data_IF_988057903287
#
_entry.id   IF_988057903287
#
_cell.length_a   1.000
_cell.length_b   1.000
_cell.length_c   1.000
_cell.angle_alpha   90.00
_cell.angle_beta   90.00
_cell.angle_gamma   90.00
#
_symmetry.space_group_name_H-M   'P 1'
#
loop_
_entity.id
_entity.type
_entity.pdbx_description
1 polymer ?
#
# COMPACT_ATOMS: atom_id res chain seq x y z
N UNK A 1 27.07 37.80 3.23
CA UNK A 1 27.60 36.95 2.61
C UNK A 1 27.39 35.49 2.76
N UNK A 2 26.77 34.25 2.51
CA UNK A 2 26.21 33.06 2.09
C UNK A 2 27.24 32.48 2.18
N UNK A 3 28.24 31.38 2.73
CA UNK A 3 29.38 30.19 2.76
C UNK A 3 29.12 29.05 2.07
N UNK A 4 29.45 28.60 0.81
CA UNK A 4 29.30 27.10 0.55
C UNK A 4 30.02 26.22 1.00
N UNK A 5 30.04 24.91 2.36
CA UNK A 5 30.46 24.41 2.72
C UNK A 5 30.95 22.99 2.16
N UNK A 6 29.78 22.55 1.20
CA UNK A 6 30.48 21.64 0.34
C UNK A 6 29.94 21.45 -0.95
N UNK A 7 30.34 20.98 -2.27
CA UNK A 7 29.49 21.05 -3.32
C UNK A 7 30.26 19.39 -3.84
N UNK A 8 28.89 18.87 -4.19
CA UNK A 8 29.16 17.40 -4.73
C UNK A 8 28.68 17.42 -6.68
N UNK A 9 29.14 16.42 -7.03
CA UNK A 9 28.81 16.38 -8.76
C UNK A 9 27.38 15.73 -8.71
N UNK A 10 26.38 15.45 -9.11
CA UNK A 10 25.41 14.53 -9.32
C UNK A 10 25.29 13.49 -11.02
N UNK A 11 25.22 12.92 -10.44
CA UNK A 11 25.73 11.42 -11.53
C UNK A 11 24.76 11.46 -12.51
N UNK A 12 24.52 11.46 -14.01
CA UNK A 12 23.46 11.81 -14.95
C UNK A 12 22.82 10.73 -14.71
N UNK A 13 21.37 11.59 -15.15
CA UNK A 13 20.00 10.18 -14.79
C UNK A 13 20.41 8.95 -15.48
N UNK A 14 19.99 7.41 -15.51
CA UNK A 14 19.47 6.58 -16.30
C UNK A 14 18.76 6.86 -17.52
N UNK A 15 17.66 8.28 -17.32
CA UNK A 15 16.80 8.35 -18.38
C UNK A 15 17.57 8.83 -19.36
N UNK A 16 18.30 9.42 -19.71
CA UNK A 16 18.53 9.77 -20.86
C UNK A 16 18.58 11.16 -21.17
N UNK A 17 18.87 11.84 -19.92
CA UNK A 17 18.84 13.30 -19.85
C UNK A 17 20.53 14.13 -18.84
N UNK A 18 21.30 14.10 -20.20
CA UNK A 18 23.12 14.37 -19.89
C UNK A 18 23.03 15.61 -19.37
N UNK A 19 22.44 15.83 -17.94
CA UNK A 19 22.61 17.17 -17.11
C UNK A 19 23.39 16.29 -16.16
N UNK A 20 24.72 16.87 -16.25
CA UNK A 20 25.57 16.96 -15.12
C UNK A 20 25.30 18.39 -14.11
N UNK A 21 24.85 17.38 -12.92
CA UNK A 21 24.31 18.70 -12.16
C UNK A 21 25.45 18.94 -10.87
N UNK A 22 25.30 19.94 -10.11
CA UNK A 22 26.26 19.93 -8.86
C UNK A 22 25.25 20.38 -7.93
N UNK A 23 25.24 20.07 -6.87
CA UNK A 23 24.98 20.27 -5.86
C UNK A 23 26.06 21.81 -4.70
N UNK A 24 25.34 22.23 -4.30
CA UNK A 24 26.31 23.18 -2.98
C UNK A 24 25.08 23.42 -1.59
N UNK A 25 25.61 22.39 -0.88
CA UNK A 25 25.46 23.06 0.30
C UNK A 25 25.64 23.96 1.06
N UNK A 26 25.18 25.16 1.99
CA UNK A 26 25.09 26.11 2.55
C UNK A 26 25.30 25.64 4.26
N UNK A 27 26.05 26.92 5.13
CA UNK A 27 26.63 26.58 5.85
C UNK A 27 24.72 26.94 6.62
N UNK A 28 23.92 27.59 5.88
CA UNK A 28 22.31 27.62 7.00
C UNK A 28 21.51 26.24 6.35
N UNK A 29 21.87 25.28 5.81
CA UNK A 29 21.55 24.56 5.66
C UNK A 29 20.68 23.95 4.21
N UNK A 30 20.47 25.03 3.53
CA UNK A 30 20.22 25.25 2.14
C UNK A 30 20.83 24.35 1.08
N UNK A 31 20.51 23.94 0.08
CA UNK A 31 20.87 22.82 -0.70
C UNK A 31 20.64 23.92 -2.10
N UNK A 32 21.68 24.36 -2.70
CA UNK A 32 21.78 24.56 -4.07
C UNK A 32 22.02 23.55 -5.27
N UNK A 33 21.38 23.88 -6.24
CA UNK A 33 21.18 22.66 -7.51
C UNK A 33 21.49 23.80 -8.53
N UNK A 34 22.54 23.62 -9.54
CA UNK A 34 23.29 24.30 -10.37
C UNK A 34 23.28 23.12 -11.83
N UNK A 35 22.62 23.00 -12.40
CA UNK A 35 22.45 22.06 -14.01
C UNK A 35 23.49 22.93 -14.98
N UNK A 36 24.28 21.85 -15.63
CA UNK A 36 25.62 22.60 -16.69
C UNK A 36 24.91 22.54 -17.80
N UNK A 37 23.80 22.50 -18.15
CA UNK A 37 22.64 23.44 -19.31
C UNK A 37 23.06 24.67 -19.46
N UNK A 38 23.81 25.21 -20.84
CA UNK A 38 23.90 26.63 -21.16
C UNK A 38 22.61 27.24 -20.78
N UNK A 39 22.74 28.38 -19.99
CA UNK A 39 21.85 29.00 -18.87
C UNK A 39 21.00 28.97 -17.91
N UNK A 40 21.43 27.57 -17.06
CA UNK A 40 20.56 27.37 -15.91
C UNK A 40 21.36 27.72 -14.59
N UNK A 41 20.38 28.98 -14.27
CA UNK A 41 20.33 29.56 -12.94
C UNK A 41 20.29 29.00 -11.53
N UNK A 42 21.40 29.25 -10.38
CA UNK A 42 21.14 28.51 -9.39
C UNK A 42 19.67 28.69 -9.08
N UNK A 43 19.31 27.20 -8.59
CA UNK A 43 18.13 27.02 -7.73
C UNK A 43 17.57 26.21 -6.34
N UNK A 44 17.47 27.09 -5.77
CA UNK A 44 17.62 26.59 -4.63
C UNK A 44 16.58 25.42 -4.15
N UNK A 45 17.49 24.46 -3.79
CA UNK A 45 15.92 23.09 -3.60
C UNK A 45 15.32 24.00 -2.61
N UNK A 46 13.64 22.96 -2.77
CA UNK A 46 12.85 23.07 -1.05
C UNK A 46 13.44 22.33 -0.33
N UNK A 47 13.83 22.49 0.92
CA UNK A 47 13.92 21.72 1.71
C UNK A 47 13.45 20.69 2.10
N UNK A 48 13.90 19.53 1.57
CA UNK A 48 13.35 18.24 2.08
C UNK A 48 12.32 18.85 3.12
N UNK A 49 11.05 18.51 2.82
CA UNK A 49 10.12 18.39 3.60
C UNK A 49 10.42 17.08 4.82
N UNK A 50 11.10 17.21 5.45
CA UNK A 50 11.50 16.17 6.95
C UNK A 50 10.38 15.60 7.27
N UNK A 51 10.69 14.48 6.85
CA UNK A 51 9.46 13.16 5.70
C UNK A 51 8.38 14.03 6.35
N UNK A 52 7.86 14.69 4.93
CA UNK A 52 6.56 14.65 4.93
C UNK A 52 6.19 13.26 4.38
N UNK A 53 5.52 12.89 5.46
CA UNK A 53 4.15 12.69 5.61
C UNK A 53 3.24 13.17 4.23
N UNK A 54 3.19 12.59 3.19
CA UNK A 54 3.07 11.68 2.21
C UNK A 54 1.88 10.58 3.25
N UNK A 55 1.19 11.30 4.46
CA UNK A 55 0.09 10.53 5.02
C UNK A 55 -0.95 11.33 3.79
N UNK A 56 -1.12 9.96 2.79
CA UNK A 56 -2.20 9.69 2.55
C UNK A 56 -2.77 9.40 3.68
N UNK A 57 -3.96 10.29 4.09
CA UNK A 57 -4.38 10.24 5.65
C UNK A 57 -4.66 8.56 5.84
N UNK A 58 -3.89 7.67 6.52
CA UNK A 58 -4.05 6.37 7.39
C UNK A 58 -5.12 6.79 8.06
N UNK A 59 -6.19 7.02 7.66
CA UNK A 59 -7.13 7.14 8.95
C UNK A 59 -6.90 5.50 9.38
N UNK A 60 -6.11 5.67 10.69
CA UNK A 60 -6.12 4.68 11.99
C UNK A 60 -7.65 4.44 12.29
N UNK A 61 -7.73 2.74 11.97
CA UNK A 61 -8.72 2.24 12.17
C UNK A 61 -9.65 2.62 13.54
N UNK A 62 -10.31 3.04 13.65
CA UNK A 62 -10.96 3.62 14.72
C UNK A 62 -11.18 2.89 16.06
N UNK A 63 -10.45 1.57 15.97
CA UNK A 63 -9.94 0.79 17.41
C UNK A 63 -8.48 0.34 17.05
N UNK A 64 -7.57 1.31 16.22
CA UNK A 64 -6.75 0.57 16.19
C UNK A 64 -5.77 1.24 17.42
N UNK A 65 -4.84 0.23 18.12
CA UNK A 65 -4.15 0.43 19.69
C UNK A 65 -5.37 0.42 20.53
N UNK A 66 -6.68 -0.10 20.30
CA UNK A 66 -7.51 -0.49 21.59
C UNK A 66 -7.35 -2.15 22.27
N UNK A 67 -7.77 -1.49 23.49
CA UNK A 67 -7.23 -3.29 24.06
C UNK A 67 -8.46 -3.94 23.73
N UNK A 68 -8.09 -5.43 23.30
CA UNK A 68 -8.77 -6.66 23.26
C UNK A 68 -9.69 -7.30 23.95
N UNK A 69 -11.09 -7.24 23.96
CA UNK A 69 -12.19 -7.60 24.84
C UNK A 69 -12.41 -9.11 24.77
N UNK A 70 -12.65 -9.34 25.67
CA UNK A 70 -13.17 -11.22 25.14
C UNK A 70 -14.57 -11.08 24.12
N UNK A 71 -15.09 -9.95 24.30
CA UNK A 71 -16.28 -9.82 23.36
C UNK A 71 -15.76 -9.85 21.54
N UNK A 72 -14.41 -9.16 21.81
CA UNK A 72 -13.65 -8.82 20.41
C UNK A 72 -13.05 -10.09 20.33
N UNK A 73 -12.76 -10.95 20.57
CA UNK A 73 -12.18 -12.44 20.47
C UNK A 73 -13.39 -13.15 20.16
N UNK A 74 -14.62 -13.94 20.84
CA UNK A 74 -15.46 -14.12 20.32
C UNK A 74 -16.29 -13.57 18.92
N UNK A 75 -16.30 -12.29 18.86
CA UNK A 75 -16.36 -11.56 17.29
C UNK A 75 -15.65 -12.07 16.47
N UNK A 76 -14.23 -11.98 16.30
CA UNK A 76 -13.46 -12.38 15.49
C UNK A 76 -12.90 -13.89 15.68
N UNK A 77 -13.17 -14.79 16.45
CA UNK A 77 -13.72 -16.26 16.20
C UNK A 77 -15.10 -16.80 15.28
N UNK A 78 -15.80 -16.09 15.64
CA UNK A 78 -17.27 -16.38 15.08
C UNK A 78 -16.61 -15.93 13.16
N UNK A 79 -16.22 -14.43 13.32
CA UNK A 79 -16.37 -14.07 11.50
C UNK A 79 -14.59 -15.02 10.90
N UNK A 80 -13.56 -15.76 12.02
CA UNK A 80 -12.84 -16.34 11.02
C UNK A 80 -13.46 -17.99 10.81
N UNK A 81 -14.12 -18.29 11.74
CA UNK A 81 -14.62 -19.69 11.38
C UNK A 81 -15.95 -19.79 11.12
N UNK A 82 -16.72 -19.38 11.84
CA UNK A 82 -18.05 -19.38 10.96
C UNK A 82 -18.03 -19.09 9.64
N UNK A 83 -18.31 -17.88 9.58
CA UNK A 83 -18.24 -16.88 8.50
C UNK A 83 -17.35 -17.22 7.77
N UNK A 84 -16.18 -17.55 8.26
CA UNK A 84 -15.05 -18.16 6.88
C UNK A 84 -14.59 -16.66 6.27
N UNK A 85 -14.54 -15.69 6.41
CA UNK A 85 -14.04 -14.22 6.04
C UNK A 85 -12.45 -14.70 5.83
N UNK A 86 -11.72 -13.79 4.99
CA UNK A 86 -11.18 -13.12 4.95
C UNK A 86 -10.39 -12.04 5.89
N UNK A 87 -9.12 -12.06 5.90
CA UNK A 87 -8.23 -11.32 7.32
C UNK A 87 -9.11 -9.66 6.34
N UNK A 88 -8.79 -9.17 5.42
CA UNK A 88 -9.28 -7.82 5.22
C UNK A 88 -10.75 -7.43 5.61
N UNK A 89 -11.65 -8.34 5.15
CA UNK A 89 -12.89 -8.16 5.60
C UNK A 89 -13.45 -8.15 6.86
N UNK A 90 -12.18 -8.82 7.75
CA UNK A 90 -12.66 -9.22 9.15
C UNK A 90 -12.07 -7.78 10.33
N UNK A 91 -10.95 -7.21 9.40
CA UNK A 91 -10.10 -5.95 9.44
C UNK A 91 -11.11 -4.98 9.54
N UNK A 92 -11.96 -4.66 8.02
CA UNK A 92 -12.81 -3.90 7.85
C UNK A 92 -14.18 -3.80 9.26
N UNK A 93 -14.79 -5.35 9.28
CA UNK A 93 -15.87 -5.24 9.91
C UNK A 93 -15.87 -4.65 11.56
N UNK A 94 -14.33 -4.96 11.92
CA UNK A 94 -13.74 -4.63 13.27
C UNK A 94 -13.40 -3.51 13.70
N UNK A 95 -13.21 -2.47 12.25
CA UNK A 95 -12.49 -1.27 13.02
C UNK A 95 -11.45 -1.31 13.10
N UNK A 96 -10.09 -2.73 13.13
CA UNK A 96 -8.84 -3.11 13.21
C UNK A 96 -7.74 -3.33 12.37
N UNK A 97 -6.53 -3.23 12.06
CA UNK A 97 -5.78 -3.05 11.13
C UNK A 97 -5.48 -5.19 10.93
N UNK A 98 -5.64 -5.03 9.75
CA UNK A 98 -5.00 -6.72 9.43
C UNK A 98 -3.79 -7.28 10.15
N UNK A 99 -2.93 -6.70 10.40
CA UNK A 99 -2.10 -7.03 11.52
C UNK A 99 -2.20 -7.66 12.87
N UNK A 100 -3.14 -6.19 13.53
CA UNK A 100 -4.19 -6.72 14.72
C UNK A 100 -4.98 -8.03 14.45
N UNK A 101 -5.55 -8.20 13.67
CA UNK A 101 -6.56 -9.24 13.04
C UNK A 101 -5.46 -10.33 13.51
N UNK A 102 -4.04 -10.55 12.40
CA UNK A 102 -3.15 -11.43 12.36
C UNK A 102 -3.17 -12.68 13.68
N UNK A 103 -2.40 -11.29 14.38
CA UNK A 103 -0.93 -11.47 15.71
C UNK A 103 -2.26 -11.95 16.83
N UNK A 104 -4.24 -11.38 16.72
CA UNK A 104 -4.69 -11.77 17.65
C UNK A 104 -4.89 -13.41 16.98
N UNK A 105 -5.12 -13.57 16.14
CA UNK A 105 -5.60 -15.30 15.34
C UNK A 105 -4.33 -15.89 16.29
N UNK A 106 -3.48 -15.52 16.08
CA UNK A 106 -2.06 -16.40 16.58
C UNK A 106 -2.36 -16.65 18.64
N UNK A 107 -2.16 -15.62 18.77
CA UNK A 107 -2.45 -15.21 20.12
C UNK A 107 -3.87 -16.20 20.59
N UNK A 108 -4.95 -16.44 20.05
CA UNK A 108 -6.18 -16.91 20.66
C UNK A 108 -5.99 -18.75 19.87
N UNK A 109 -4.55 -19.07 19.54
CA UNK A 109 -4.17 -20.54 19.51
C UNK A 109 -4.86 -21.35 17.89
N UNK A 110 -5.31 -20.15 17.38
CA UNK A 110 -6.20 -20.73 16.12
C UNK A 110 -4.56 -21.39 15.22
N UNK A 111 -3.90 -20.87 14.98
CA UNK A 111 -2.35 -20.83 14.53
C UNK A 111 -1.37 -20.93 15.24
N UNK A 112 -0.04 -21.89 14.71
CA UNK A 112 1.09 -21.71 15.23
C UNK A 112 1.73 -20.52 15.27
N UNK A 113 1.90 -19.76 14.13
CA UNK A 113 2.51 -18.64 13.67
C UNK A 113 1.93 -17.83 12.80
N UNK A 114 2.31 -16.55 12.46
CA UNK A 114 1.88 -15.84 11.54
C UNK A 114 1.55 -16.07 9.97
N UNK A 115 2.43 -16.55 9.42
CA UNK A 115 2.54 -17.29 7.71
C UNK A 115 1.58 -18.34 7.88
N UNK A 116 1.16 -19.05 8.83
CA UNK A 116 0.21 -19.96 8.51
C UNK A 116 -1.15 -19.27 8.12
N UNK A 117 -1.06 -17.86 9.58
CA UNK A 117 -2.52 -17.53 8.86
C UNK A 117 -2.82 -16.55 7.84
N UNK A 118 -1.57 -16.00 7.22
CA UNK A 118 -1.44 -15.72 6.19
C UNK A 118 -1.62 -16.30 4.13
N UNK A 119 -1.09 -17.10 4.64
CA UNK A 119 -1.22 -18.88 3.50
C UNK A 119 -2.96 -19.33 3.68
N UNK A 120 -3.74 -19.46 5.08
CA UNK A 120 -5.21 -19.80 5.11
C UNK A 120 -5.67 -18.33 4.40
N UNK A 121 -5.47 -17.10 4.83
CA UNK A 121 -6.08 -16.26 4.08
C UNK A 121 -5.93 -15.89 2.92
N UNK A 122 -4.69 -15.81 2.39
CA UNK A 122 -4.61 -16.33 1.12
C UNK A 122 -5.04 -17.38 0.12
N UNK A 123 -5.40 -18.23 0.47
CA UNK A 123 -6.47 -19.83 0.03
C UNK A 123 -7.52 -18.82 0.09
N UNK A 124 -8.13 -18.76 1.27
CA UNK A 124 -9.69 -17.83 1.54
C UNK A 124 -10.14 -16.60 0.37
N UNK A 125 -8.87 -15.98 0.29
CA UNK A 125 -9.33 -14.82 -1.00
C UNK A 125 -9.00 -15.20 -2.20
N UNK A 126 -8.75 -15.98 -2.78
CA UNK A 126 -8.48 -17.03 -3.53
C UNK A 126 -10.12 -17.48 -4.63
N UNK A 127 -10.23 -18.11 -2.82
CA UNK A 127 -11.80 -18.80 -3.74
C UNK A 127 -12.56 -17.68 -3.78
N UNK A 128 -12.74 -16.73 -2.95
CA UNK A 128 -13.62 -15.45 -2.65
C UNK A 128 -13.53 -14.79 -4.19
N UNK A 129 -12.48 -14.75 -4.83
CA UNK A 129 -12.43 -13.90 -6.14
C UNK A 129 -12.87 -14.95 -7.37
N UNK A 130 -12.89 -16.31 -6.88
CA UNK A 130 -13.12 -17.62 -8.10
C UNK A 130 -14.65 -17.82 -7.97
N UNK A 131 -15.41 -17.58 -6.96
CA UNK A 131 -16.70 -17.38 -7.35
C UNK A 131 -17.29 -15.73 -7.76
N UNK A 132 -16.58 -15.01 -7.45
CA UNK A 132 -17.30 -14.02 -8.52
C UNK A 132 -17.13 -13.72 -9.95
N UNK A 133 -15.71 -14.70 -10.24
CA UNK A 133 -15.62 -14.56 -11.95
C UNK A 133 -16.33 -16.18 -12.11
N UNK A 134 -17.23 -16.52 -12.20
CA UNK A 134 -17.88 -17.34 -12.68
C UNK A 134 -18.97 -16.92 -14.09
N UNK A 135 -18.25 -16.92 -15.41
CA UNK A 135 -18.96 -16.23 -16.46
C UNK A 135 -20.65 -17.20 -16.48
N UNK A 136 -21.70 -16.51 -16.89
CA UNK A 136 -22.93 -17.56 -16.67
C UNK A 136 -22.66 -18.08 -17.97
N UNK A 137 -22.99 -19.60 -17.96
CA UNK A 137 -23.08 -20.15 -18.75
C UNK A 137 -24.15 -19.55 -19.98
N UNK A 138 -23.27 -19.67 -21.14
CA UNK A 138 -23.78 -19.34 -22.29
C UNK A 138 -25.60 -19.69 -22.59
N UNK A 139 -26.43 -19.05 -22.37
CA UNK A 139 -28.06 -19.41 -23.41
C UNK A 139 -27.53 -19.71 -24.54
N UNK A 140 -27.75 -21.10 -25.25
CA UNK A 140 -27.04 -20.82 -26.79
C UNK A 140 -28.77 -21.24 -27.01
N UNK A 141 -28.90 -19.82 -27.59
CA UNK A 141 -30.55 -19.73 -28.47
C UNK A 141 -30.00 -20.70 -29.93
N UNK A 142 -31.25 -21.60 -29.84
CA UNK A 142 -30.78 -22.40 -31.09
C UNK A 142 -31.69 -21.30 -32.53
N UNK A 143 -30.99 -20.58 -33.69
CA UNK A 143 -30.89 -20.61 -34.92
C UNK A 143 -32.70 -19.94 -35.03
N UNK A 144 -32.75 -18.61 -35.44
CA UNK A 144 -33.72 -17.98 -36.40
C UNK A 144 -33.18 -17.64 -36.99
N UNK A 145 -33.09 -18.35 -38.27
CA UNK A 145 -32.58 -17.51 -39.56
C UNK A 145 -33.59 -17.11 -40.38
N UNK A 146 -34.76 -16.27 -40.77
CA UNK A 146 -35.56 -16.02 -41.98
C UNK A 146 -34.78 -15.03 -43.04
N UNK A 147 -35.23 -15.54 -44.31
CA UNK A 147 -34.69 -14.48 -45.36
C UNK A 147 -35.26 -15.49 -46.59
N UNK A 148 -36.84 -15.14 -47.40
CA UNK A 148 -37.05 -14.59 -47.76
C UNK A 148 -36.41 -14.52 -49.20
N UNK A 149 -37.22 -14.95 -50.11
CA UNK A 149 -37.43 -14.15 -51.88
C UNK A 149 -38.68 -15.65 -52.17
#
# INVERSE_FOLDING_TARGET
MRKIIQIQPLPASPNGASLIGVCALCDDGRIWLHDTGEESAWRCLPEIPGPTSAASASEKPPQAGKRWLPEDDEQLATLWCQQRFDVERIAKQMQRSDGAIVSRLVRLDFYGDRDEVREENQRRRRTATAVTHSPTETHADPLQVHETS
#
